data_IF_126424111692
#
_entry.id   IF_126424111692
#
_cell.length_a   1.000
_cell.length_b   1.000
_cell.length_c   1.000
_cell.angle_alpha   90.00
_cell.angle_beta   90.00
_cell.angle_gamma   90.00
#
_symmetry.space_group_name_H-M   'P 1'
#
loop_
_entity.id
_entity.type
_entity.pdbx_description
1 polymer ?
#
# COMPACT_ATOMS: atom_id res chain seq x y z
N UNK A 1 -2.03 -20.38 10.94
CA UNK A 1 -2.06 -19.52 12.25
C UNK A 1 -2.71 -17.95 11.95
N UNK A 2 -2.34 -17.43 10.94
CA UNK A 2 -2.63 -16.17 10.94
C UNK A 2 -3.78 -15.96 10.06
N UNK A 3 -3.80 -16.74 9.09
CA UNK A 3 -5.43 -17.62 7.70
C UNK A 3 -6.80 -17.92 8.82
N UNK A 4 -6.22 -18.87 9.59
CA UNK A 4 -7.25 -19.16 10.67
C UNK A 4 -7.87 -18.59 11.73
N UNK A 5 -6.88 -17.39 11.92
CA UNK A 5 -7.43 -16.14 12.90
C UNK A 5 -8.41 -15.04 12.13
N UNK A 6 -8.30 -15.04 10.72
CA UNK A 6 -9.12 -14.32 9.80
C UNK A 6 -10.04 -14.75 8.83
N UNK A 7 -9.89 -16.15 8.91
CA UNK A 7 -11.16 -16.96 8.17
C UNK A 7 -12.39 -16.30 8.98
N UNK A 8 -12.84 -16.77 9.98
CA UNK A 8 -13.81 -16.46 10.37
C UNK A 8 -14.36 -14.69 10.93
N UNK A 9 -13.65 -13.83 10.18
CA UNK A 9 -14.39 -12.20 10.06
C UNK A 9 -15.27 -11.91 9.12
N UNK A 10 -16.56 -11.21 9.80
CA UNK A 10 -17.82 -11.11 9.14
C UNK A 10 -17.72 -9.99 9.53
N UNK A 11 -18.75 -9.55 8.07
CA UNK A 11 -19.30 -7.60 8.66
C UNK A 11 -20.37 -7.57 7.96
N UNK A 12 -20.75 -6.51 9.14
CA UNK A 12 -22.30 -5.64 9.28
C UNK A 12 -22.52 -4.60 8.76
N UNK A 13 -23.28 -4.03 8.11
CA UNK A 13 -24.12 -2.90 8.55
C UNK A 13 -25.11 -2.79 8.81
N UNK A 14 -25.42 -1.55 9.71
CA UNK A 14 -26.51 -1.38 10.64
C UNK A 14 -26.65 -0.17 10.02
N UNK A 15 -27.86 0.20 9.89
CA UNK A 15 -28.36 1.52 9.76
C UNK A 15 -29.97 2.06 10.27
N UNK A 16 -30.79 2.89 10.61
CA UNK A 16 -31.98 3.18 11.35
C UNK A 16 -33.11 2.18 10.56
N UNK A 17 -32.88 2.30 9.74
CA UNK A 17 -33.97 1.38 8.54
C UNK A 17 -34.01 -0.21 8.65
N UNK A 18 -31.94 -0.37 8.28
CA UNK A 18 -32.16 -1.79 8.20
C UNK A 18 -31.07 -2.17 8.41
N UNK A 19 -30.97 -3.31 8.44
CA UNK A 19 -29.10 -4.36 8.93
C UNK A 19 -28.80 -5.35 7.70
N UNK A 20 -27.87 -5.38 7.35
CA UNK A 20 -27.64 -6.28 5.56
C UNK A 20 -27.40 -8.00 6.82
N UNK A 21 -27.35 -8.62 5.87
CA UNK A 21 -27.06 -10.20 6.71
C UNK A 21 -25.36 -9.56 6.22
N UNK A 22 -24.80 -11.17 7.49
CA UNK A 22 -22.94 -11.09 7.42
C UNK A 22 -22.32 -11.54 6.13
N UNK A 23 -21.71 -10.74 6.13
CA UNK A 23 -20.86 -10.79 4.41
C UNK A 23 -19.22 -11.34 5.25
N UNK A 24 -18.76 -12.76 4.31
CA UNK A 24 -17.68 -12.95 4.87
C UNK A 24 -16.80 -12.08 4.34
N UNK A 25 -15.39 -11.64 4.61
CA UNK A 25 -14.52 -11.16 4.46
C UNK A 25 -12.95 -11.66 3.87
N UNK A 26 -13.65 -11.45 2.41
CA UNK A 26 -12.48 -12.05 1.71
C UNK A 26 -10.89 -11.06 1.62
N UNK A 27 -9.91 -11.65 1.27
CA UNK A 27 -8.56 -10.72 0.98
C UNK A 27 -8.85 -9.39 0.39
N UNK A 28 -8.36 -8.51 1.71
CA UNK A 28 -8.34 -6.85 1.55
C UNK A 28 -8.41 -6.39 2.54
N UNK A 29 -8.55 -5.19 2.58
CA UNK A 29 -9.19 -4.62 3.90
C UNK A 29 -10.70 -3.71 3.30
N UNK A 30 -11.89 -3.87 4.18
CA UNK A 30 -12.85 -3.11 4.60
C UNK A 30 -13.12 -1.46 3.93
N UNK A 31 -13.31 -1.16 2.92
CA UNK A 31 -13.98 0.19 2.35
C UNK A 31 -15.04 0.43 3.64
N UNK A 32 -14.37 1.58 3.62
CA UNK A 32 -15.48 2.77 4.61
C UNK A 32 -15.76 2.51 5.88
N UNK A 33 -14.49 1.46 6.77
CA UNK A 33 -14.27 1.30 7.68
C UNK A 33 -13.01 2.39 8.53
N UNK A 34 -13.67 3.08 9.56
CA UNK A 34 -12.25 4.07 9.67
C UNK A 34 -11.05 3.66 10.25
N UNK A 35 -10.87 2.46 10.33
CA UNK A 35 -9.48 1.90 10.42
C UNK A 35 -8.88 1.37 9.42
N UNK A 36 -9.23 1.01 7.87
CA UNK A 36 -9.13 0.89 7.09
C UNK A 36 -7.38 1.94 6.46
N UNK A 37 -8.17 2.99 6.07
CA UNK A 37 -6.85 3.59 5.79
C UNK A 37 -5.81 3.95 6.66
N UNK A 38 -6.20 3.54 7.74
CA UNK A 38 -4.27 3.28 8.80
C UNK A 38 -3.94 2.31 8.63
N UNK A 39 -4.40 0.82 8.45
CA UNK A 39 -4.01 -0.63 7.93
C UNK A 39 -3.68 -0.56 6.38
N UNK A 40 -4.48 0.35 5.75
CA UNK A 40 -3.71 0.17 4.46
C UNK A 40 -2.40 1.11 4.45
N UNK A 41 -2.01 2.20 4.77
CA UNK A 41 -1.17 3.15 5.12
C UNK A 41 0.27 2.52 5.80
N UNK A 42 -0.23 1.53 6.96
CA UNK A 42 0.70 0.72 7.28
C UNK A 42 1.33 -0.45 6.59
N UNK A 43 0.34 -0.76 5.76
CA UNK A 43 1.16 -2.17 4.84
C UNK A 43 2.04 -1.36 3.58
N UNK A 44 1.07 -0.50 3.24
CA UNK A 44 2.10 0.32 2.17
C UNK A 44 3.45 0.54 2.50
N UNK A 45 3.57 1.47 3.70
CA UNK A 45 4.82 2.34 4.83
C UNK A 45 5.94 1.03 4.82
N UNK A 46 5.39 -0.07 5.00
CA UNK A 46 6.64 -1.38 4.96
C UNK A 46 7.26 -1.33 3.77
N UNK A 47 6.37 -1.73 2.77
CA UNK A 47 6.71 -1.68 0.86
C UNK A 47 7.88 -0.26 0.76
N UNK A 48 7.06 0.79 1.20
CA UNK A 48 7.68 2.11 0.80
C UNK A 48 9.36 2.30 1.16
N UNK A 49 9.22 1.73 2.44
CA UNK A 49 10.81 1.98 3.39
C UNK A 49 11.52 0.78 2.53
N UNK A 50 10.84 0.19 2.47
CA UNK A 50 11.95 -1.35 1.82
C UNK A 50 12.68 -0.88 -0.09
N UNK A 51 11.67 0.03 -0.96
CA UNK A 51 11.82 0.92 -1.71
C UNK A 51 12.85 1.97 -1.93
N UNK A 52 12.75 2.73 -0.66
CA UNK A 52 13.61 3.66 -0.21
C UNK A 52 15.25 3.59 -0.21
N UNK A 53 15.20 2.58 0.45
CA UNK A 53 16.86 1.78 0.50
C UNK A 53 17.80 1.77 -0.41
N UNK A 54 16.78 1.27 -1.64
CA UNK A 54 17.17 1.23 -3.11
C UNK A 54 17.28 2.26 -3.99
N UNK A 55 16.22 3.42 -3.37
CA UNK A 55 16.45 4.90 -3.97
C UNK A 55 17.05 5.74 -3.46
N UNK A 56 18.07 6.19 -4.61
CA UNK A 56 18.84 7.54 -4.52
C UNK A 56 18.44 8.66 -3.85
N UNK A 57 18.71 9.53 -3.49
CA UNK A 57 17.83 10.93 -3.86
C UNK A 57 17.86 11.57 -5.23
N UNK A 58 17.00 12.39 -5.72
CA UNK A 58 17.19 12.70 -6.96
C UNK A 58 17.65 14.15 -6.84
N UNK A 59 18.67 14.32 -7.31
CA UNK A 59 19.28 15.98 -7.62
C UNK A 59 18.72 16.49 -8.34
N UNK A 60 18.12 17.49 -8.78
CA UNK A 60 16.73 18.74 -9.13
C UNK A 60 17.93 19.69 -9.33
N UNK A 61 19.15 19.95 -9.40
CA UNK A 61 19.80 21.19 -9.41
C UNK A 61 20.22 22.19 -8.55
N UNK A 62 21.08 22.96 -8.35
CA UNK A 62 20.93 23.79 -7.59
C UNK A 62 21.04 23.45 -6.00
N UNK A 63 21.18 22.19 -5.30
CA UNK A 63 21.38 21.63 -3.81
C UNK A 63 20.18 20.99 -3.45
N UNK A 64 19.13 21.18 -4.47
CA UNK A 64 17.65 21.10 -4.26
C UNK A 64 17.39 19.07 -4.43
N UNK A 65 16.98 18.42 -3.17
CA UNK A 65 16.95 16.91 -3.22
C UNK A 65 15.73 16.79 -2.89
N UNK A 66 15.12 16.06 -4.47
CA UNK A 66 13.50 15.80 -3.70
C UNK A 66 13.41 14.17 -3.39
N UNK A 67 12.51 14.17 -2.60
CA UNK A 67 12.36 12.60 -1.99
C UNK A 67 12.46 11.48 -3.63
N UNK A 68 12.80 10.31 -3.41
CA UNK A 68 13.10 9.52 -4.99
C UNK A 68 11.64 9.02 -4.69
N UNK A 69 10.84 8.83 -3.48
CA UNK A 69 9.87 7.92 -3.46
C UNK A 69 8.93 8.85 -2.49
N UNK A 70 7.17 9.02 -2.97
CA UNK A 70 6.36 9.84 -2.28
C UNK A 70 5.12 8.90 -2.33
N UNK A 71 4.33 8.54 -1.83
CA UNK A 71 3.19 7.79 -1.74
C UNK A 71 1.62 8.79 -0.90
N UNK A 72 0.68 8.02 -1.38
CA UNK A 72 -0.63 8.27 -1.25
C UNK A 72 -1.65 7.65 -0.89
N UNK A 73 -1.73 6.60 -0.56
CA UNK A 73 -2.90 5.15 -0.33
C UNK A 73 -2.36 4.61 -1.48
N UNK A 74 -2.90 4.16 -2.28
CA UNK A 74 -2.55 2.95 -3.22
C UNK A 74 -1.81 4.33 -4.70
N UNK A 75 -1.49 5.28 -4.67
CA UNK A 75 -0.84 6.18 -5.65
C UNK A 75 0.83 6.13 -4.92
N UNK A 76 0.89 5.68 -6.14
CA UNK A 76 3.02 5.88 -5.50
C UNK A 76 3.68 6.94 -6.75
N UNK A 77 4.42 7.57 -6.44
CA UNK A 77 5.52 8.32 -7.46
C UNK A 77 6.49 8.29 -7.13
N UNK A 78 7.54 7.94 -8.47
CA UNK A 78 9.01 7.25 -8.17
C UNK A 78 9.44 8.45 -8.78
N UNK A 79 10.79 9.23 -8.31
CA UNK A 79 11.42 10.28 -9.03
C UNK A 79 12.88 9.24 -9.01
N UNK A 80 13.43 9.44 -10.31
CA UNK A 80 15.11 9.10 -10.49
C UNK A 80 15.23 9.82 -11.71
N UNK A 81 16.80 9.93 -11.45
CA UNK A 81 17.05 10.64 -12.95
C UNK A 81 17.77 9.67 -14.03
N UNK A 82 18.02 8.35 -14.02
CA UNK A 82 18.19 7.36 -14.54
C UNK A 82 17.01 6.57 -15.06
N UNK A 83 16.94 6.82 -16.42
CA UNK A 83 15.78 5.33 -16.98
C UNK A 83 15.88 3.68 -16.40
N UNK A 84 17.00 3.50 -16.38
CA UNK A 84 17.53 1.90 -16.24
C UNK A 84 17.85 1.64 -15.01
N UNK A 85 17.07 2.71 -13.77
CA UNK A 85 17.15 2.48 -12.36
C UNK A 85 15.63 2.70 -12.06
N UNK A 86 15.01 3.90 -12.87
CA UNK A 86 13.51 3.58 -12.60
C UNK A 86 12.68 1.76 -12.75
N UNK A 87 12.93 2.05 -14.08
CA UNK A 87 12.76 0.05 -14.70
C UNK A 87 13.04 -0.66 -13.48
N UNK A 88 13.95 -0.78 -12.72
CA UNK A 88 14.59 -1.61 -12.26
C UNK A 88 13.41 -1.53 -11.11
N UNK A 89 13.65 -0.09 -10.30
CA UNK A 89 12.45 0.01 -9.07
C UNK A 89 10.91 -0.46 -9.71
N UNK A 90 10.66 0.02 -10.28
CA UNK A 90 9.48 -0.13 -10.96
C UNK A 90 8.76 -1.87 -11.24
N UNK A 91 9.72 -2.81 -11.89
CA UNK A 91 9.37 -3.98 -12.06
C UNK A 91 9.64 -4.90 -10.45
N UNK A 92 10.56 -4.31 -9.63
CA UNK A 92 10.87 -4.91 -8.28
C UNK A 92 9.69 -4.52 -7.15
N UNK A 93 9.35 -3.43 -7.31
CA UNK A 93 8.03 -2.77 -6.56
C UNK A 93 6.35 -3.58 -7.29
N UNK A 94 6.61 -3.78 -8.47
CA UNK A 94 5.26 -4.84 -8.61
C UNK A 94 5.36 -6.41 -8.08
N UNK A 95 6.71 -6.60 -8.25
CA UNK A 95 7.21 -7.95 -7.88
C UNK A 95 6.89 -7.92 -6.39
N UNK A 96 7.24 -7.30 -5.43
CA UNK A 96 6.84 -6.97 -3.91
C UNK A 96 5.22 -6.52 -3.58
N UNK A 97 4.97 -6.40 -4.65
CA UNK A 97 2.93 -6.17 -4.21
C UNK A 97 2.51 -7.18 -4.92
N UNK A 98 2.79 -7.87 -6.14
CA UNK A 98 1.58 -8.71 -6.28
C UNK A 98 1.97 -10.21 -5.89
N UNK A 99 3.45 -10.10 -5.51
CA UNK A 99 3.50 -11.91 -4.63
C UNK A 99 3.01 -11.52 -3.32
N UNK A 100 1.97 -11.26 -2.81
CA UNK A 100 1.23 -11.71 -1.46
C UNK A 100 0.68 -12.41 -1.68
N UNK A 101 1.44 -14.06 -1.58
CA UNK A 101 0.81 -14.88 -1.47
C UNK A 101 1.42 -16.11 0.02
#
# INVERSE_FOLDING_TARGET
MLEDYFNGFQMRFSSERYMTDWINLEVGIVMGCTMSPILFILAMEVILRAAERSASPADHGGGCYMPPLKAFMDDTMILCLRENKIRRMLVWLVDALMNWS
#
